data_IF_120594812430
#
_entry.id   IF_120594812430
#
_cell.length_a   1.000
_cell.length_b   1.000
_cell.length_c   1.000
_cell.angle_alpha   90.00
_cell.angle_beta   90.00
_cell.angle_gamma   90.00
#
_symmetry.space_group_name_H-M   'P 1'
#
loop_
_entity.id
_entity.type
_entity.pdbx_description
1 polymer ?
#
# COMPACT_ATOMS: atom_id res chain seq x y z
N UNK A 1 -4.04 -0.15 14.13
CA UNK A 1 -4.10 1.70 14.26
C UNK A 1 -2.86 1.62 15.39
N UNK A 2 -1.89 2.36 14.92
CA UNK A 2 -1.50 3.58 15.53
C UNK A 2 -1.30 4.78 15.79
N UNK A 3 -1.38 5.45 16.89
CA UNK A 3 -1.27 6.71 16.90
C UNK A 3 0.18 7.66 16.37
N UNK A 4 1.09 6.97 16.17
CA UNK A 4 1.96 7.06 15.37
C UNK A 4 1.83 7.29 13.88
N UNK A 5 0.58 6.62 13.31
CA UNK A 5 0.14 6.50 12.04
C UNK A 5 -0.21 7.56 11.42
N UNK A 6 -1.12 8.33 12.22
CA UNK A 6 -2.22 9.35 12.16
C UNK A 6 -1.30 11.07 12.37
N UNK A 7 -0.27 10.45 12.92
CA UNK A 7 0.77 11.94 13.06
C UNK A 7 1.53 12.58 12.02
N UNK A 8 2.45 11.36 11.93
CA UNK A 8 3.32 11.10 10.61
C UNK A 8 2.94 10.39 9.29
N UNK A 9 1.94 9.84 9.20
CA UNK A 9 1.70 8.90 8.44
C UNK A 9 1.52 7.56 8.49
N UNK A 10 1.35 6.73 7.14
CA UNK A 10 1.49 5.81 7.45
C UNK A 10 2.98 5.27 6.68
N UNK A 11 3.86 3.84 6.94
CA UNK A 11 4.74 3.92 6.47
C UNK A 11 4.49 2.67 5.82
N UNK A 12 5.00 2.96 4.73
CA UNK A 12 4.03 1.51 3.84
C UNK A 12 5.30 0.53 2.94
N UNK A 13 5.04 -0.26 2.90
CA UNK A 13 6.04 -1.69 2.67
C UNK A 13 5.32 -1.98 1.50
N UNK A 14 6.20 -2.29 0.23
CA UNK A 14 6.07 -3.08 -0.75
C UNK A 14 5.38 -4.31 -0.60
N UNK A 15 4.32 -4.54 -1.27
CA UNK A 15 3.65 -6.04 -1.32
C UNK A 15 3.69 -6.91 -2.57
N UNK A 16 2.29 -7.42 -2.59
CA UNK A 16 1.75 -8.17 -3.73
C UNK A 16 1.49 -7.59 -4.89
N UNK A 17 1.56 -7.66 -6.15
CA UNK A 17 1.33 -7.54 -7.39
C UNK A 17 -0.17 -8.36 -7.72
N UNK A 18 -1.39 -7.89 -7.29
CA UNK A 18 -2.39 -8.27 -7.92
C UNK A 18 -3.17 -7.83 -8.42
N UNK A 19 -4.11 -8.48 -9.13
CA UNK A 19 -5.28 -8.52 -10.99
C UNK A 19 -6.28 -8.44 -10.03
N UNK A 20 -6.93 -7.68 -10.28
CA UNK A 20 -8.45 -7.51 -10.14
C UNK A 20 -8.59 -6.53 -11.38
N UNK A 21 -9.61 -7.61 -11.79
CA UNK A 21 -10.34 -7.74 -12.64
C UNK A 21 -9.22 -7.68 -13.86
N UNK A 22 -9.64 -6.33 -14.57
CA UNK A 22 -8.20 -6.49 -15.82
C UNK A 22 -7.04 -5.05 -15.26
N UNK A 23 -7.58 -4.76 -13.84
CA UNK A 23 -6.38 -3.36 -13.44
C UNK A 23 -5.73 -4.40 -12.81
N UNK A 24 -3.94 -4.02 -12.75
CA UNK A 24 -3.27 -4.29 -11.60
C UNK A 24 -2.80 -3.43 -10.94
N UNK A 25 -2.84 -3.86 -9.29
CA UNK A 25 -2.75 -2.98 -8.34
C UNK A 25 -1.68 -3.78 -7.56
N UNK A 26 -0.80 -3.14 -7.10
CA UNK A 26 -0.01 -3.10 -5.89
C UNK A 26 -0.88 -3.16 -4.18
N UNK A 27 -0.99 -4.23 -3.59
CA UNK A 27 -1.01 -4.08 -2.38
C UNK A 27 -0.14 -4.16 -1.44
N UNK A 28 0.10 -3.15 -0.67
CA UNK A 28 0.89 -2.40 0.40
C UNK A 28 -0.11 -2.75 1.49
N UNK A 29 0.96 -2.70 2.83
CA UNK A 29 0.85 -3.09 3.74
C UNK A 29 1.66 -2.29 4.88
N UNK A 30 0.85 -1.35 5.91
CA UNK A 30 1.78 -0.59 6.34
C UNK A 30 2.26 -1.28 7.98
N UNK A 31 3.53 -1.07 7.73
CA UNK A 31 4.63 -2.11 8.64
C UNK A 31 3.96 -1.35 10.19
N UNK A 32 3.68 -0.25 9.86
CA UNK A 32 3.25 -0.06 11.86
C UNK A 32 1.49 -0.25 12.35
N UNK A 33 1.17 -0.25 11.16
CA UNK A 33 -0.25 -0.42 11.48
C UNK A 33 -1.10 -1.24 11.15
N UNK A 34 -0.65 -2.16 10.27
CA UNK A 34 -1.00 -3.05 9.72
C UNK A 34 -2.17 -2.69 8.45
N UNK A 35 -2.40 -1.67 8.43
CA UNK A 35 -3.30 -1.01 7.13
C UNK A 35 -2.82 -1.29 5.99
N UNK A 36 -4.10 -1.79 5.13
CA UNK A 36 -3.78 -2.22 3.56
C UNK A 36 -4.04 -1.31 2.97
N UNK A 37 -3.41 -0.85 1.61
CA UNK A 37 -3.88 0.29 0.64
C UNK A 37 -3.50 -0.99 -0.41
N UNK A 38 -4.22 0.23 -1.46
CA UNK A 38 -4.26 -0.75 -2.84
C UNK A 38 -4.04 0.46 -4.01
N UNK A 39 -2.93 0.54 -4.59
CA UNK A 39 -2.56 1.23 -5.25
C UNK A 39 -2.58 0.57 -7.08
N UNK A 40 -2.78 1.60 -8.24
CA UNK A 40 -2.43 1.28 -9.50
C UNK A 40 -0.89 0.55 -9.93
N UNK A 41 -1.31 -0.13 -10.48
CA UNK A 41 -0.07 -0.75 -10.46
C UNK A 41 1.06 -0.24 -11.55
N UNK A 42 0.96 0.84 -12.81
CA UNK A 42 0.81 2.20 -13.27
C UNK A 42 1.65 2.37 -12.49
N UNK A 43 1.05 3.22 -11.01
CA UNK A 43 1.85 4.40 -10.65
C UNK A 43 2.65 3.73 -9.39
N UNK A 44 2.92 2.30 -9.35
CA UNK A 44 4.03 1.16 -8.61
C UNK A 44 5.13 1.19 -9.57
N UNK A 45 5.55 1.93 -10.56
CA UNK A 45 6.51 1.79 -11.47
C UNK A 45 7.19 3.03 -11.53
N UNK A 46 6.89 4.04 -11.03
CA UNK A 46 7.72 5.21 -10.85
C UNK A 46 7.87 5.21 -10.36
N UNK A 47 8.67 4.61 -8.83
CA UNK A 47 9.16 5.21 -7.57
C UNK A 47 10.44 4.34 -7.17
#
# INVERSE_FOLDING_TARGET
MTFMCLISGCNWIDGDITLLGKETLLCQCCRRCGSFRYIPGAEALEH
#
